data_IF_863861173665
#
_entry.id   IF_863861173665
#
_cell.length_a   1.000
_cell.length_b   1.000
_cell.length_c   1.000
_cell.angle_alpha   90.00
_cell.angle_beta   90.00
_cell.angle_gamma   90.00
#
_symmetry.space_group_name_H-M   'P 1'
#
loop_
_entity.id
_entity.type
_entity.pdbx_description
1 polymer ?
#
# COMPACT_ATOMS: atom_id res chain seq x y z
N UNK A 1 6.30 -17.65 -12.46
CA UNK A 1 5.24 -18.03 -11.81
C UNK A 1 5.01 -16.21 -11.67
N UNK A 2 3.95 -15.32 -12.74
CA UNK A 2 3.99 -14.56 -12.22
C UNK A 2 3.00 -13.50 -11.70
N UNK A 3 2.74 -12.88 -10.25
CA UNK A 3 1.48 -12.65 -9.87
C UNK A 3 1.11 -11.17 -9.99
N UNK A 4 -0.18 -11.35 -9.73
CA UNK A 4 -0.66 -9.39 -9.96
C UNK A 4 -0.53 -9.13 -8.55
N UNK A 5 0.28 -9.37 -7.35
CA UNK A 5 0.59 -9.21 -6.15
C UNK A 5 1.93 -8.42 -6.20
N UNK A 6 1.89 -6.49 -5.36
CA UNK A 6 2.95 -6.10 -5.07
C UNK A 6 3.39 -6.54 -4.00
N UNK A 7 4.00 -7.72 -4.06
CA UNK A 7 4.77 -8.26 -2.73
C UNK A 7 5.95 -7.32 -2.10
N UNK A 8 5.57 -7.03 -0.84
CA UNK A 8 6.35 -6.44 -0.41
C UNK A 8 7.93 -7.26 -0.29
N UNK A 9 8.85 -6.97 -0.07
CA UNK A 9 10.38 -6.88 -0.36
C UNK A 9 10.90 -8.67 0.62
N UNK A 10 10.53 -8.39 2.13
CA UNK A 10 10.13 -8.72 3.32
C UNK A 10 9.59 -10.52 2.63
N UNK A 11 8.44 -10.43 2.16
CA UNK A 11 7.76 -11.91 1.50
C UNK A 11 8.60 -12.68 1.14
N UNK A 12 9.71 -12.40 1.12
CA UNK A 12 11.03 -13.44 0.36
C UNK A 12 11.54 -13.82 1.50
N UNK A 13 12.05 -13.37 2.54
CA UNK A 13 13.01 -13.32 3.70
C UNK A 13 12.57 -14.55 4.43
N UNK A 14 14.04 -15.15 4.20
CA UNK A 14 14.22 -16.51 4.92
C UNK A 14 13.72 -16.67 6.38
N UNK A 15 13.08 -15.70 7.13
CA UNK A 15 13.35 -15.84 8.44
C UNK A 15 11.46 -15.50 8.34
N UNK A 16 10.64 -15.48 7.28
CA UNK A 16 9.55 -14.70 7.42
C UNK A 16 8.72 -15.96 6.99
N UNK A 17 7.45 -16.36 8.10
CA UNK A 17 7.07 -17.64 7.74
C UNK A 17 6.11 -18.11 6.88
N UNK A 18 5.69 -18.80 6.51
CA UNK A 18 4.40 -19.21 5.49
C UNK A 18 2.98 -18.45 6.46
N UNK A 19 2.56 -18.62 7.15
CA UNK A 19 1.57 -17.82 8.44
C UNK A 19 1.87 -16.97 8.03
N UNK A 20 2.97 -16.19 8.36
CA UNK A 20 3.14 -14.20 7.94
C UNK A 20 2.93 -14.36 6.49
N UNK A 21 3.20 -15.11 5.53
CA UNK A 21 2.64 -14.82 4.00
C UNK A 21 1.27 -14.85 3.93
N UNK A 22 0.84 -16.34 4.52
CA UNK A 22 -0.61 -16.45 4.42
C UNK A 22 -1.63 -15.44 4.86
N UNK A 23 -1.05 -14.59 6.36
CA UNK A 23 -1.94 -13.43 6.56
C UNK A 23 -1.82 -12.69 5.97
N UNK A 24 -0.69 -12.21 5.11
CA UNK A 24 -0.25 -11.13 4.33
C UNK A 24 -1.46 -10.68 3.26
N UNK A 25 -0.92 -12.08 2.29
CA UNK A 25 -2.04 -12.22 1.48
C UNK A 25 -3.45 -12.20 1.70
N UNK A 26 -4.07 -13.03 2.78
CA UNK A 26 -5.49 -12.35 2.97
C UNK A 26 -5.60 -11.05 2.97
N UNK A 27 -4.73 -10.70 3.98
CA UNK A 27 -5.55 -9.02 4.53
C UNK A 27 -5.03 -8.43 3.13
N UNK A 28 -4.28 -8.37 1.83
CA UNK A 28 -3.97 -7.90 0.63
C UNK A 28 -5.18 -8.44 -0.01
N UNK A 29 -5.83 -9.14 0.17
CA UNK A 29 -6.95 -9.64 -1.19
C UNK A 29 -8.21 -8.81 -0.36
N UNK A 30 -8.96 -8.67 0.93
CA UNK A 30 -9.36 -8.45 1.41
C UNK A 30 -9.47 -6.77 1.42
N UNK A 31 -7.98 -6.08 1.09
CA UNK A 31 -7.46 -4.49 1.07
C UNK A 31 -8.39 -4.26 -0.48
N UNK A 32 -7.96 -5.00 -1.18
CA UNK A 32 -8.31 -4.94 -2.98
C UNK A 32 -9.42 -4.77 -3.00
N UNK A 33 -10.84 -5.92 -2.45
CA UNK A 33 -11.53 -6.25 -2.85
C UNK A 33 -12.53 -4.74 -1.99
N UNK A 34 -12.45 -4.37 -0.55
CA UNK A 34 -12.73 -3.11 -0.15
C UNK A 34 -12.71 -2.07 -1.06
N UNK A 35 -11.51 -1.54 -1.43
CA UNK A 35 -10.72 -0.83 -2.17
C UNK A 35 -11.60 -1.03 -3.85
N UNK A 36 -12.08 -1.74 -3.97
CA UNK A 36 -12.71 -1.63 -5.56
C UNK A 36 -13.88 -1.76 -5.19
N UNK A 37 -14.65 -1.62 -4.37
CA UNK A 37 -16.24 -1.59 -3.50
C UNK A 37 -16.58 -0.22 -3.25
N UNK A 38 -17.50 0.62 -2.93
CA UNK A 38 -17.68 1.44 -2.60
C UNK A 38 -17.83 1.98 -1.02
N UNK A 39 -16.96 1.11 -0.24
CA UNK A 39 -17.25 0.78 1.12
C UNK A 39 -16.61 2.29 1.77
N UNK A 40 -16.71 2.15 3.05
CA UNK A 40 -16.49 3.20 4.08
C UNK A 40 -15.12 2.85 4.51
N UNK A 41 -14.14 2.32 4.18
CA UNK A 41 -12.92 1.31 4.25
C UNK A 41 -12.04 2.39 2.84
N UNK A 42 -12.66 2.55 1.72
CA UNK A 42 -11.75 2.78 0.53
C UNK A 42 -12.30 4.34 1.08
N UNK A 43 -13.21 4.85 1.91
CA UNK A 43 -13.57 6.70 1.82
C UNK A 43 -12.45 6.97 2.56
N UNK A 44 -12.01 6.01 3.73
CA UNK A 44 -10.99 6.33 4.89
C UNK A 44 -9.68 6.41 4.46
N UNK A 45 -9.98 5.80 3.43
CA UNK A 45 -8.16 5.46 2.57
C UNK A 45 -7.95 6.85 1.41
N UNK A 46 -8.79 6.91 1.50
CA UNK A 46 -8.29 8.07 -0.18
C UNK A 46 -8.20 9.17 0.94
N UNK A 47 -9.18 9.34 1.81
CA UNK A 47 -8.78 10.52 2.86
C UNK A 47 -7.58 10.64 3.60
N UNK A 48 -7.06 9.65 4.17
CA UNK A 48 -5.60 9.00 4.71
C UNK A 48 -4.35 9.55 3.45
N UNK A 49 -4.78 9.02 2.28
CA UNK A 49 -3.61 9.22 1.30
C UNK A 49 -3.74 11.04 0.60
N UNK A 50 -5.03 11.70 1.52
CA UNK A 50 -4.88 12.82 0.83
C UNK A 50 -4.41 14.00 1.74
N UNK A 51 -4.41 13.56 2.68
CA UNK A 51 -4.15 14.06 4.20
C UNK A 51 -2.45 13.58 4.06
N UNK A 52 -2.15 12.40 4.00
CA UNK A 52 -0.49 12.48 3.89
C UNK A 52 0.04 12.97 2.45
N UNK A 53 -0.44 13.24 1.51
CA UNK A 53 -0.07 13.91 0.08
C UNK A 53 -0.01 15.86 0.51
N UNK A 54 -0.84 16.32 1.51
CA UNK A 54 -0.65 17.52 2.10
C UNK A 54 0.40 17.88 2.78
N UNK A 55 0.80 16.76 3.72
CA UNK A 55 1.82 17.06 4.51
C UNK A 55 2.99 17.06 3.66
N UNK A 56 3.22 15.68 2.55
CA UNK A 56 4.21 15.68 1.65
C UNK A 56 4.59 16.95 1.24
N UNK A 57 3.72 17.74 0.34
CA UNK A 57 4.02 19.13 -0.25
C UNK A 57 3.76 19.86 0.52
N UNK A 58 3.50 20.05 1.63
CA UNK A 58 3.82 21.19 2.55
C UNK A 58 5.58 20.96 3.26
N UNK A 59 6.12 19.80 3.10
CA UNK A 59 7.51 19.45 3.59
C UNK A 59 8.56 19.97 3.10
N UNK A 60 9.25 20.95 3.13
CA UNK A 60 10.56 21.71 2.69
C UNK A 60 11.59 20.72 1.99
N UNK A 61 11.58 19.68 2.84
CA UNK A 61 12.31 18.55 2.74
C UNK A 61 11.86 17.28 1.72
N UNK A 62 10.74 17.56 1.34
CA UNK A 62 10.47 16.69 -0.09
C UNK A 62 10.02 17.49 -1.15
N UNK A 63 11.03 16.67 -2.32
CA UNK A 63 10.77 17.39 -3.78
C UNK A 63 10.46 16.35 -4.54
N UNK A 64 9.48 16.49 -5.92
CA UNK A 64 8.90 15.95 -6.44
C UNK A 64 9.45 15.24 -7.36
N UNK A 65 10.06 13.80 -7.68
CA UNK A 65 10.74 13.74 -8.14
C UNK A 65 10.75 13.92 -9.73
N UNK A 66 9.05 13.73 -10.45
CA UNK A 66 8.44 14.13 -11.40
C UNK A 66 9.59 15.12 -12.12
N UNK A 67 9.39 16.32 -11.17
CA UNK A 67 9.90 17.56 -11.92
C UNK A 67 11.61 17.58 -11.95
N UNK A 68 12.26 16.37 -12.06
CA UNK A 68 13.64 15.95 -12.02
C UNK A 68 14.28 15.31 -13.07
N UNK A 69 13.01 15.04 -13.81
CA UNK A 69 13.08 14.13 -15.04
C UNK A 69 13.39 14.59 -16.70
#
# INVERSE_FOLDING_TARGET
MMTDYDLPVWFWDPETTDEDRSDWMTQERCRRQAMRQQTAYRRRMEQSAERRARREAANPATVAVEEYR
#
